data_IF_265828734466
#
_entry.id   IF_265828734466
#
_cell.length_a   1.000
_cell.length_b   1.000
_cell.length_c   1.000
_cell.angle_alpha   90.00
_cell.angle_beta   90.00
_cell.angle_gamma   90.00
#
_symmetry.space_group_name_H-M   'P 1'
#
loop_
_entity.id
_entity.type
_entity.pdbx_description
1 polymer ?
#
# COMPACT_ATOMS: atom_id res chain seq x y z
N UNK A 1 -21.94 -38.63 -1.08
CA UNK A 1 -21.39 -40.43 -1.19
C UNK A 1 -19.93 -40.05 0.05
N UNK A 2 -20.07 -40.43 1.39
CA UNK A 2 -19.46 -40.11 2.51
C UNK A 2 -18.90 -41.31 2.29
N UNK A 3 -17.73 -41.40 2.57
CA UNK A 3 -16.63 -42.17 3.08
C UNK A 3 -16.20 -43.03 4.12
N UNK A 4 -17.01 -43.67 5.16
CA UNK A 4 -16.68 -43.95 6.49
C UNK A 4 -15.71 -44.70 6.75
N UNK A 5 -14.44 -43.97 7.67
CA UNK A 5 -13.28 -44.25 8.15
C UNK A 5 -13.76 -45.26 9.70
N UNK A 6 -13.24 -46.83 9.37
CA UNK A 6 -13.35 -47.32 10.41
C UNK A 6 -12.10 -47.73 11.55
N UNK A 7 -12.38 -46.96 12.70
CA UNK A 7 -11.36 -47.25 13.51
C UNK A 7 -10.97 -48.08 14.46
N UNK A 8 -10.42 -48.87 14.54
CA UNK A 8 -9.97 -49.95 15.55
C UNK A 8 -9.54 -49.46 17.07
N UNK A 9 -10.70 -50.27 17.84
CA UNK A 9 -10.71 -49.77 19.45
C UNK A 9 -9.35 -51.17 19.94
N UNK A 10 -8.34 -50.71 20.76
CA UNK A 10 -7.38 -51.04 21.06
C UNK A 10 -8.20 -51.60 22.38
N UNK A 11 -8.17 -52.64 23.02
CA UNK A 11 -8.48 -53.55 24.14
C UNK A 11 -7.26 -53.50 25.11
N UNK A 12 -7.85 -52.87 26.27
CA UNK A 12 -6.73 -52.58 27.32
C UNK A 12 -6.38 -54.07 27.73
N UNK A 13 -5.17 -53.64 28.69
CA UNK A 13 -3.90 -54.50 29.14
C UNK A 13 -4.45 -54.69 30.51
N UNK A 14 -4.95 -55.75 30.99
CA UNK A 14 -5.28 -56.18 32.23
C UNK A 14 -3.74 -57.46 32.65
N UNK A 15 -3.22 -56.64 33.70
CA UNK A 15 -1.92 -56.77 34.48
C UNK A 15 -2.72 -58.01 35.24
N UNK A 16 -2.24 -59.01 35.77
CA UNK A 16 -2.23 -60.34 36.50
C UNK A 16 -1.55 -61.20 36.88
N UNK A 17 0.04 -61.04 37.41
CA UNK A 17 0.77 -62.24 38.09
C UNK A 17 -0.06 -63.12 38.92
N UNK A 18 -0.67 -64.27 37.82
CA UNK A 18 -1.31 -65.62 38.74
C UNK A 18 -0.65 -66.79 38.71
N UNK A 19 0.22 -67.46 39.47
CA UNK A 19 1.02 -68.66 39.66
C UNK A 19 0.46 -69.71 38.82
N UNK A 20 0.37 -70.03 37.72
CA UNK A 20 -0.63 -71.12 37.10
C UNK A 20 -0.48 -72.49 38.05
N UNK A 21 -1.50 -72.69 38.08
CA UNK A 21 -1.71 -74.12 39.24
C UNK A 21 -1.11 -74.92 37.95
N UNK A 22 -0.88 -76.54 38.47
CA UNK A 22 -0.13 -77.49 37.95
C UNK A 22 -1.23 -78.50 36.44
N UNK A 23 -2.09 -78.16 37.05
CA UNK A 23 -3.53 -78.74 36.30
C UNK A 23 -3.28 -77.68 34.89
N UNK A 24 -3.19 -76.32 35.21
CA UNK A 24 -3.09 -75.29 34.07
C UNK A 24 -2.11 -75.98 33.16
N UNK A 25 -1.05 -76.19 34.07
CA UNK A 25 0.63 -76.69 32.97
C UNK A 25 -0.17 -77.65 32.28
N UNK A 26 -0.09 -78.92 33.16
CA UNK A 26 -0.65 -79.86 32.34
C UNK A 26 -1.91 -80.19 30.73
N UNK A 27 -2.39 -79.31 31.25
CA UNK A 27 -3.00 -78.45 29.78
C UNK A 27 -2.66 -78.28 28.61
N UNK A 28 -1.91 -77.08 29.06
CA UNK A 28 -1.05 -76.34 28.45
C UNK A 28 -0.08 -76.87 27.64
N UNK A 29 0.78 -78.05 28.21
CA UNK A 29 1.35 -79.14 27.23
C UNK A 29 0.60 -80.49 26.68
N UNK A 30 -0.12 -80.71 27.48
CA UNK A 30 -1.20 -81.54 26.27
C UNK A 30 -1.65 -80.80 25.04
N UNK A 31 -1.87 -79.34 25.14
CA UNK A 31 -2.17 -78.73 24.04
C UNK A 31 -1.68 -78.44 23.23
N UNK A 32 -0.28 -78.10 23.82
CA UNK A 32 1.07 -77.97 22.88
C UNK A 32 1.66 -79.22 22.29
N UNK A 33 1.46 -80.03 22.77
CA UNK A 33 1.47 -81.73 21.94
C UNK A 33 0.58 -82.09 21.02
N UNK A 34 -0.09 -81.89 20.80
CA UNK A 34 -1.58 -81.50 20.26
C UNK A 34 -1.31 -81.03 18.56
N UNK A 35 -0.89 -79.42 18.95
CA UNK A 35 -0.45 -78.82 17.94
C UNK A 35 0.82 -79.11 16.77
N UNK A 36 1.56 -79.47 17.89
CA UNK A 36 2.98 -80.53 16.94
C UNK A 36 2.54 -81.27 16.41
N UNK A 37 1.56 -81.99 16.55
CA UNK A 37 1.00 -83.41 15.40
C UNK A 37 0.06 -82.75 14.80
N UNK A 38 -0.10 -82.11 14.95
CA UNK A 38 -1.39 -81.18 13.36
C UNK A 38 -0.12 -80.46 13.04
N UNK A 39 0.70 -79.48 13.04
CA UNK A 39 1.54 -79.08 12.28
C UNK A 39 2.97 -80.20 11.95
N UNK A 40 2.82 -81.45 12.06
CA UNK A 40 3.72 -82.48 11.05
C UNK A 40 2.95 -83.20 10.13
N UNK A 41 1.52 -82.97 10.68
CA UNK A 41 0.71 -83.68 9.76
C UNK A 41 -0.09 -82.76 8.18
N UNK A 42 0.19 -81.31 8.34
CA UNK A 42 -0.22 -80.28 7.38
C UNK A 42 1.34 -80.85 6.12
N UNK A 43 2.69 -80.54 7.34
CA UNK A 43 3.71 -80.55 7.01
C UNK A 43 3.56 -81.67 5.84
N UNK A 44 3.32 -82.84 5.81
CA UNK A 44 3.24 -84.23 5.12
C UNK A 44 2.24 -83.92 4.36
N UNK A 45 0.98 -83.21 4.33
CA UNK A 45 -0.18 -82.93 3.25
C UNK A 45 0.56 -82.13 2.55
N UNK A 46 1.10 -80.97 2.73
CA UNK A 46 1.98 -80.43 1.60
C UNK A 46 3.03 -80.90 0.32
N UNK A 47 3.59 -81.68 0.84
CA UNK A 47 4.65 -82.56 0.36
C UNK A 47 3.76 -83.52 -0.94
N UNK A 48 2.34 -83.86 -0.95
CA UNK A 48 1.50 -84.86 -1.68
C UNK A 48 0.84 -84.01 -2.79
N UNK A 49 1.07 -82.59 -2.59
CA UNK A 49 0.39 -82.28 -4.04
C UNK A 49 1.19 -81.03 -4.89
N UNK A 50 2.39 -81.46 -5.26
CA UNK A 50 3.37 -80.87 -6.18
C UNK A 50 3.50 -81.75 -7.59
N UNK A 51 2.33 -82.10 -8.53
CA UNK A 51 2.41 -82.39 -9.31
C UNK A 51 1.46 -81.38 -10.34
N UNK A 52 0.79 -80.55 -10.72
CA UNK A 52 0.25 -79.89 -12.19
C UNK A 52 0.61 -78.23 -11.98
N UNK A 53 1.94 -78.19 -12.67
CA UNK A 53 2.48 -76.78 -13.31
C UNK A 53 1.76 -76.30 -14.08
N UNK A 54 0.68 -75.21 -13.88
CA UNK A 54 0.18 -74.85 -15.34
C UNK A 54 0.71 -73.19 -15.27
N UNK A 55 1.70 -73.62 -16.14
CA UNK A 55 2.64 -71.93 -17.05
C UNK A 55 1.40 -71.00 -16.90
N UNK A 56 1.29 -69.79 -16.60
CA UNK A 56 0.19 -69.08 -17.29
C UNK A 56 2.05 -67.80 -17.87
N UNK A 57 1.30 -67.01 -19.35
CA UNK A 57 2.04 -66.36 -20.13
C UNK A 57 1.97 -65.15 -19.24
N UNK A 58 3.88 -64.91 -19.02
CA UNK A 58 4.05 -63.26 -18.52
C UNK A 58 3.53 -62.17 -19.01
N UNK A 59 2.75 -61.42 -18.81
CA UNK A 59 2.27 -59.79 -19.37
C UNK A 59 3.33 -59.40 -19.15
N UNK A 60 3.80 -58.62 -20.24
CA UNK A 60 4.82 -57.91 -19.90
C UNK A 60 3.98 -56.03 -20.32
N UNK A 61 4.03 -55.72 -18.68
CA UNK A 61 3.32 -54.41 -18.53
C UNK A 61 3.72 -53.05 -19.21
N UNK A 62 5.41 -53.50 -19.99
CA UNK A 62 6.15 -52.48 -20.45
C UNK A 62 6.73 -51.77 -19.19
N UNK A 63 7.15 -50.70 -19.49
CA UNK A 63 8.03 -49.16 -18.43
C UNK A 63 6.62 -49.25 -17.60
N UNK A 64 6.54 -49.69 -16.70
CA UNK A 64 5.61 -49.38 -15.22
C UNK A 64 6.55 -47.64 -14.57
N UNK A 65 5.45 -47.47 -14.57
CA UNK A 65 5.80 -45.55 -14.37
C UNK A 65 6.54 -45.80 -12.59
N UNK A 66 7.43 -44.94 -12.23
CA UNK A 66 7.88 -45.05 -11.41
C UNK A 66 7.57 -44.38 -9.90
N UNK A 67 6.97 -45.00 -9.01
CA UNK A 67 6.42 -44.45 -7.39
C UNK A 67 6.67 -43.08 -7.12
N UNK A 68 6.04 -42.60 -7.23
CA UNK A 68 6.15 -41.00 -6.66
C UNK A 68 6.68 -40.67 -5.11
N UNK A 69 7.17 -42.55 -4.56
CA UNK A 69 7.82 -42.13 -2.90
C UNK A 69 8.84 -43.17 -3.27
N UNK A 70 9.61 -42.93 -2.70
CA UNK A 70 10.61 -43.64 -2.65
C UNK A 70 11.38 -43.90 -0.65
N UNK A 71 11.49 -44.94 -0.84
CA UNK A 71 11.95 -44.97 0.55
C UNK A 71 13.78 -45.58 0.67
N UNK A 72 14.94 -44.59 1.47
CA UNK A 72 15.66 -44.57 1.56
C UNK A 72 15.97 -45.05 2.41
N UNK A 73 16.09 -46.44 3.55
CA UNK A 73 15.87 -47.36 4.80
C UNK A 73 14.83 -47.10 5.24
N UNK A 74 14.95 -46.48 6.41
CA UNK A 74 13.37 -46.29 7.34
C UNK A 74 12.78 -44.82 7.21
N UNK A 75 13.38 -44.20 6.15
CA UNK A 75 12.29 -42.52 5.84
C UNK A 75 11.77 -42.97 3.98
N UNK A 76 11.03 -42.30 4.09
CA UNK A 76 9.96 -42.27 3.07
C UNK A 76 10.40 -40.76 2.51
N UNK A 77 10.73 -40.68 1.66
CA UNK A 77 10.86 -39.99 0.85
C UNK A 77 10.23 -39.47 -0.70
N UNK A 78 9.41 -38.14 -0.25
CA UNK A 78 8.42 -37.98 -1.70
C UNK A 78 9.33 -37.03 -3.02
N UNK A 79 9.27 -37.62 -3.95
CA UNK A 79 9.45 -36.07 -4.97
C UNK A 79 8.84 -34.69 -5.10
N UNK A 80 9.31 -34.29 -4.43
CA UNK A 80 8.28 -33.02 -4.43
C UNK A 80 8.34 -31.79 -6.09
N UNK A 81 8.77 -32.14 -7.05
CA UNK A 81 8.46 -31.36 -8.28
C UNK A 81 7.37 -31.98 -8.76
N UNK A 82 7.00 -33.50 -8.22
CA UNK A 82 5.78 -34.66 -9.04
C UNK A 82 4.66 -33.79 -8.02
N UNK A 83 4.69 -33.48 -6.75
CA UNK A 83 3.46 -33.57 -5.46
C UNK A 83 3.00 -32.05 -6.46
N UNK A 84 3.60 -30.87 -7.01
CA UNK A 84 3.10 -29.68 -7.07
C UNK A 84 3.65 -29.16 -8.55
N UNK A 85 2.71 -28.41 -8.78
CA UNK A 85 3.03 -27.93 -10.26
C UNK A 85 3.78 -26.83 -9.54
N UNK A 86 4.95 -26.31 -10.53
CA UNK A 86 6.28 -25.41 -10.24
C UNK A 86 5.68 -23.87 -10.29
N UNK A 87 4.07 -23.51 -10.80
CA UNK A 87 3.74 -22.08 -10.55
C UNK A 87 3.58 -22.14 -8.65
N UNK A 88 2.91 -23.49 -8.46
CA UNK A 88 1.95 -23.19 -6.77
C UNK A 88 3.19 -23.33 -6.07
N UNK A 89 4.85 -24.22 -6.29
CA UNK A 89 5.84 -24.61 -5.39
C UNK A 89 6.38 -23.18 -5.36
N UNK A 90 6.85 -21.93 -6.47
CA UNK A 90 7.29 -20.80 -6.74
C UNK A 90 6.43 -19.43 -5.84
N UNK A 91 5.40 -19.86 -5.91
CA UNK A 91 4.22 -19.38 -4.83
C UNK A 91 4.29 -18.95 -3.63
N UNK A 92 4.92 -20.80 -3.02
CA UNK A 92 5.01 -21.54 -1.64
C UNK A 92 6.48 -20.78 -0.97
N UNK A 93 7.31 -21.25 -1.86
CA UNK A 93 8.25 -21.12 -1.33
C UNK A 93 9.24 -19.28 -1.96
N UNK A 94 8.28 -18.43 -2.43
CA UNK A 94 8.71 -17.21 -2.60
C UNK A 94 8.41 -16.85 -0.96
N UNK A 95 9.00 -15.58 -0.61
CA UNK A 95 8.99 -15.05 0.47
C UNK A 95 7.63 -13.70 0.80
N UNK A 96 6.80 -13.98 1.44
CA UNK A 96 5.42 -13.59 1.77
C UNK A 96 5.94 -11.91 2.14
N UNK A 97 5.95 -10.92 1.58
CA UNK A 97 5.63 -9.99 2.23
C UNK A 97 4.03 -9.76 2.72
N UNK A 98 3.93 -9.97 4.02
CA UNK A 98 2.75 -9.54 5.04
C UNK A 98 2.27 -8.25 5.48
N UNK A 99 2.01 -7.38 4.98
CA UNK A 99 1.67 -6.29 5.26
C UNK A 99 0.51 -5.93 6.02
N UNK A 100 0.14 -5.22 7.17
CA UNK A 100 -1.24 -5.11 7.54
C UNK A 100 -2.07 -4.24 6.85
N UNK A 101 -3.38 -4.69 6.76
CA UNK A 101 -4.05 -4.39 5.94
C UNK A 101 -4.92 -2.96 5.64
N UNK A 102 -4.85 -1.91 6.90
CA UNK A 102 -5.14 -0.86 7.71
C UNK A 102 -3.79 -0.06 6.79
N UNK A 103 -2.32 -0.29 7.25
CA UNK A 103 -1.40 0.85 6.34
C UNK A 103 -1.55 0.83 5.08
N UNK A 104 -1.70 -0.54 4.41
CA UNK A 104 -1.51 -0.61 3.06
C UNK A 104 -3.17 0.16 2.74
N UNK A 105 -4.34 0.01 3.18
CA UNK A 105 -5.40 0.70 2.72
C UNK A 105 -5.32 2.59 3.18
N UNK A 106 -4.32 2.78 3.84
CA UNK A 106 -3.99 4.44 4.01
C UNK A 106 -2.78 4.60 3.08
N UNK A 107 -2.15 3.88 2.85
CA UNK A 107 -1.28 4.52 1.46
C UNK A 107 -1.84 4.23 0.24
N UNK A 108 -2.82 3.96 0.29
CA UNK A 108 -3.45 3.70 -1.27
C UNK A 108 -4.09 4.42 -1.40
N UNK A 109 -4.97 5.16 0.08
CA UNK A 109 -5.59 6.30 0.42
C UNK A 109 -4.82 7.53 -0.05
N UNK A 110 -3.84 7.77 0.62
CA UNK A 110 -2.59 8.53 0.04
C UNK A 110 -1.98 9.10 -1.04
N UNK A 111 -1.92 8.23 -1.67
CA UNK A 111 -1.29 7.85 -3.01
C UNK A 111 -2.67 8.54 -3.86
N UNK A 112 -3.51 8.09 -3.43
CA UNK A 112 -4.75 8.50 -4.04
C UNK A 112 -5.06 10.40 -4.23
N UNK A 113 -5.00 10.71 -3.18
CA UNK A 113 -4.92 12.37 -2.60
C UNK A 113 -3.56 12.41 -3.16
N UNK A 114 -2.75 12.17 -3.20
CA UNK A 114 -1.54 12.74 -4.05
C UNK A 114 -1.81 13.54 -5.59
N UNK A 115 -3.02 12.80 -6.21
CA UNK A 115 -2.94 13.12 -7.35
C UNK A 115 -4.55 13.39 -7.86
N UNK A 116 -4.99 14.12 -8.68
CA UNK A 116 -6.39 14.77 -9.03
C UNK A 116 -6.93 13.29 -9.94
N UNK A 117 -6.15 12.28 -9.91
CA UNK A 117 -6.58 11.54 -10.92
C UNK A 117 -6.43 11.36 -12.46
N UNK A 118 -6.51 9.79 -12.86
CA UNK A 118 -5.83 9.95 -14.52
C UNK A 118 -7.11 11.01 -15.10
N UNK A 119 -8.36 10.92 -14.90
CA UNK A 119 -9.29 12.10 -15.45
C UNK A 119 -8.85 13.36 -16.01
N UNK A 120 -7.44 13.72 -15.05
CA UNK A 120 -7.02 14.97 -15.17
C UNK A 120 -5.67 14.80 -14.93
N UNK A 121 -4.81 13.93 -15.57
CA UNK A 121 -3.81 13.53 -16.17
C UNK A 121 -2.49 13.97 -14.64
N UNK A 122 -3.09 13.21 -14.07
CA UNK A 122 -2.70 12.73 -12.74
C UNK A 122 -2.12 14.69 -12.23
N UNK A 123 -2.76 15.43 -12.44
CA UNK A 123 -2.14 16.58 -11.69
C UNK A 123 -1.68 16.23 -10.09
N UNK A 124 -0.74 16.90 -9.85
CA UNK A 124 -0.22 16.52 -8.23
C UNK A 124 -0.81 17.41 -7.37
N UNK A 125 -1.33 17.33 -5.90
CA UNK A 125 -1.59 17.90 -4.92
C UNK A 125 -0.47 19.17 -4.96
N UNK A 126 -0.87 20.29 -4.44
CA UNK A 126 -0.50 21.34 -4.33
C UNK A 126 0.35 21.13 -2.95
N UNK A 127 1.51 21.83 -3.38
CA UNK A 127 2.90 22.13 -2.17
C UNK A 127 3.18 23.29 -2.37
N UNK A 128 1.89 23.75 -0.27
CA UNK A 128 2.04 25.23 -0.12
C UNK A 128 3.27 25.66 0.21
N UNK A 129 4.43 26.14 -0.38
CA UNK A 129 5.58 27.01 -0.26
C UNK A 129 4.64 28.30 -0.23
N UNK A 130 6.12 29.22 0.67
CA UNK A 130 5.81 30.54 1.20
C UNK A 130 5.38 31.52 -0.60
N UNK A 131 6.61 30.94 -1.26
CA UNK A 131 6.39 31.47 -2.54
C UNK A 131 4.65 31.27 -3.68
N UNK A 132 4.69 30.16 -3.72
CA UNK A 132 3.45 29.56 -4.42
C UNK A 132 2.37 30.45 -3.67
N UNK A 133 2.19 30.53 -2.33
CA UNK A 133 0.92 31.28 -1.61
C UNK A 133 0.85 32.78 -1.71
N UNK A 134 1.70 33.37 -1.95
CA UNK A 134 1.91 34.92 -2.47
C UNK A 134 1.43 34.59 -4.06
N UNK A 135 2.37 34.23 -4.71
CA UNK A 135 1.76 34.18 -6.27
C UNK A 135 0.02 33.73 -6.59
N UNK A 136 -0.49 32.37 -5.68
CA UNK A 136 -1.80 32.28 -5.62
C UNK A 136 -2.86 33.48 -4.74
N UNK A 137 -2.38 34.32 -4.27
CA UNK A 137 -2.77 34.93 -3.51
C UNK A 137 -2.67 36.71 -4.66
N UNK A 138 -1.83 36.48 -5.31
CA UNK A 138 -1.64 38.00 -6.34
C UNK A 138 -3.18 37.19 -7.52
N UNK A 139 -2.96 36.26 -8.23
CA UNK A 139 -3.71 35.73 -8.70
C UNK A 139 -5.27 35.77 -8.23
N UNK A 140 -6.07 35.64 -7.23
CA UNK A 140 -6.73 35.98 -6.57
C UNK A 140 -7.42 37.29 -6.82
N UNK A 141 -5.92 37.81 -6.65
CA UNK A 141 -6.21 39.63 -6.18
C UNK A 141 -5.87 40.25 -7.85
N UNK A 142 -5.94 39.38 -8.67
CA UNK A 142 -5.91 40.19 -10.29
C UNK A 142 -6.19 41.03 -10.64
N UNK A 143 -7.72 41.58 -9.97
CA UNK A 143 -8.63 42.20 -10.84
C UNK A 143 -8.25 43.99 -9.98
N UNK A 144 -7.12 44.32 -8.97
CA UNK A 144 -6.63 45.08 -8.59
C UNK A 144 -4.92 45.33 -9.13
N UNK A 145 -4.58 44.47 -9.99
CA UNK A 145 -3.27 44.86 -10.37
C UNK A 145 -3.64 45.49 -11.74
N UNK A 146 -4.37 45.59 -12.42
CA UNK A 146 -4.58 46.61 -13.64
C UNK A 146 -5.94 46.65 -13.10
N UNK A 147 -5.75 48.79 -13.47
CA UNK A 147 -7.08 49.33 -13.95
C UNK A 147 -8.03 49.09 -14.47
N UNK A 148 -7.65 48.47 -15.96
CA UNK A 148 -8.17 48.57 -17.10
C UNK A 148 -8.91 46.93 -17.18
N UNK A 149 -8.24 46.26 -16.72
CA UNK A 149 -9.05 44.73 -16.52
C UNK A 149 -9.61 44.50 -15.56
N UNK A 150 -10.91 44.12 -16.31
CA UNK A 150 -11.83 43.89 -15.15
C UNK A 150 -12.32 42.38 -15.39
N UNK A 151 -12.08 41.38 -14.50
CA UNK A 151 -11.69 39.72 -14.56
C UNK A 151 -13.11 39.57 -13.85
N UNK A 152 -14.18 38.75 -14.08
CA UNK A 152 -14.83 37.66 -13.61
C UNK A 152 -14.48 37.45 -11.91
N UNK A 153 -15.78 37.64 -10.96
CA UNK A 153 -15.63 37.84 -9.75
C UNK A 153 -15.52 36.01 -9.23
N UNK A 154 -14.50 35.50 -8.61
CA UNK A 154 -14.39 34.20 -8.41
C UNK A 154 -14.92 34.32 -6.67
N UNK A 155 -16.33 34.18 -6.19
CA UNK A 155 -16.50 34.43 -5.09
C UNK A 155 -16.48 33.16 -4.11
N UNK A 156 -15.58 32.33 -4.54
CA UNK A 156 -15.00 31.73 -3.88
C UNK A 156 -13.60 32.05 -2.79
N UNK A 157 -13.88 31.39 -1.42
CA UNK A 157 -12.56 31.77 -0.03
C UNK A 157 -11.22 31.94 -1.01
N UNK A 158 -10.46 32.39 -0.07
CA UNK A 158 -9.17 32.93 -0.34
C UNK A 158 -8.29 31.71 -0.18
N UNK A 159 -8.53 30.28 -0.52
CA UNK A 159 -7.72 29.47 -0.14
C UNK A 159 -7.27 29.01 -1.52
N UNK A 160 -6.02 28.59 -1.40
CA UNK A 160 -5.41 27.88 -2.13
C UNK A 160 -6.08 26.52 -3.30
N UNK A 161 -5.96 26.68 -4.65
CA UNK A 161 -6.74 24.96 -5.00
C UNK A 161 -5.90 23.55 -4.19
N UNK A 162 -6.40 22.50 -4.43
CA UNK A 162 -5.90 21.30 -3.79
C UNK A 162 -4.96 20.85 -4.96
N UNK A 163 -5.33 21.13 -5.83
CA UNK A 163 -4.39 20.84 -6.90
C UNK A 163 -3.64 21.06 -8.15
N UNK A 164 -2.65 21.78 -7.93
CA UNK A 164 -2.26 23.02 -8.95
C UNK A 164 -0.44 22.68 -9.35
N UNK A 165 -0.18 23.09 -10.07
CA UNK A 165 1.01 23.03 -11.11
C UNK A 165 1.64 24.59 -11.43
N UNK A 166 3.10 24.96 -11.03
CA UNK A 166 3.34 26.16 -11.72
C UNK A 166 4.26 25.67 -13.25
N UNK A 167 3.35 26.08 -14.31
CA UNK A 167 4.32 26.35 -15.09
C UNK A 167 4.88 27.92 -15.91
N UNK A 168 5.63 27.12 -16.78
CA UNK A 168 5.93 28.53 -17.72
C UNK A 168 5.75 28.48 -19.24
N UNK A 169 4.95 29.62 -19.56
CA UNK A 169 4.82 29.47 -21.05
C UNK A 169 5.40 29.45 -22.25
N UNK A 170 5.69 28.90 -23.13
CA UNK A 170 6.80 28.18 -24.30
C UNK A 170 5.98 29.22 -25.02
N UNK A 171 6.81 30.39 -25.59
CA UNK A 171 6.84 31.09 -26.39
C UNK A 171 6.24 30.70 -28.05
N UNK A 172 5.57 30.68 -28.95
CA UNK A 172 5.66 29.95 -29.98
C UNK A 172 6.43 30.60 -31.41
N UNK A 173 6.90 29.79 -32.16
CA UNK A 173 8.24 29.97 -33.08
C UNK A 173 7.68 30.95 -34.06
N UNK A 174 6.54 31.25 -34.16
CA UNK A 174 6.26 32.35 -35.71
C UNK A 174 5.95 34.03 -34.84
N UNK A 175 6.12 34.09 -33.17
CA UNK A 175 5.92 35.31 -32.39
C UNK A 175 7.48 35.89 -31.65
N UNK A 176 8.08 36.84 -32.53
CA UNK A 176 9.28 37.05 -32.18
C UNK A 176 9.65 38.67 -31.25
N UNK A 177 8.64 39.35 -32.03
CA UNK A 177 8.71 40.47 -31.63
C UNK A 177 7.52 40.99 -30.56
N UNK A 178 6.51 40.53 -30.31
CA UNK A 178 5.17 41.09 -29.90
C UNK A 178 4.77 39.96 -28.35
N UNK A 179 4.50 38.96 -28.58
CA UNK A 179 4.78 37.91 -27.96
C UNK A 179 5.53 37.39 -26.86
N UNK A 180 6.99 37.73 -27.11
CA UNK A 180 7.94 37.17 -26.82
C UNK A 180 8.77 38.08 -25.31
N UNK A 181 8.88 37.50 -24.14
CA UNK A 181 9.58 38.19 -23.39
C UNK A 181 10.76 38.62 -23.70
N UNK A 182 12.17 39.58 -23.32
CA UNK A 182 13.52 39.74 -23.07
C UNK A 182 13.26 38.51 -22.08
N UNK A 183 14.22 38.03 -22.18
CA UNK A 183 15.68 37.60 -21.03
C UNK A 183 15.54 38.12 -19.50
N UNK A 184 15.73 39.40 -19.76
CA UNK A 184 15.97 40.44 -18.52
C UNK A 184 14.91 40.27 -17.76
N UNK A 185 13.43 40.44 -18.24
CA UNK A 185 11.98 40.61 -17.64
C UNK A 185 11.42 39.22 -17.34
N UNK A 186 12.02 38.23 -17.98
CA UNK A 186 11.83 36.77 -17.30
C UNK A 186 12.23 36.71 -15.93
N UNK A 187 11.36 36.72 -14.88
CA UNK A 187 11.57 36.06 -13.44
C UNK A 187 11.15 34.82 -13.01
N UNK A 188 11.50 34.41 -11.80
CA UNK A 188 10.88 32.70 -11.68
C UNK A 188 9.54 32.72 -11.14
N UNK A 189 8.97 34.34 -10.27
CA UNK A 189 7.58 34.08 -9.65
C UNK A 189 6.90 35.28 -10.27
N UNK A 190 5.63 34.50 -10.14
CA UNK A 190 4.62 36.06 -10.57
C UNK A 190 4.85 37.40 -9.90
N UNK A 191 4.99 36.91 -8.50
CA UNK A 191 4.85 38.35 -7.84
C UNK A 191 6.32 38.96 -7.88
N UNK A 192 7.48 38.05 -8.61
CA UNK A 192 8.59 39.31 -8.78
C UNK A 192 8.28 39.85 -10.06
N UNK A 193 7.71 39.78 -11.15
CA UNK A 193 7.20 40.26 -12.57
C UNK A 193 6.22 41.44 -11.96
N UNK A 194 5.59 41.27 -11.14
CA UNK A 194 4.54 42.67 -10.97
C UNK A 194 5.23 43.62 -10.09
N UNK A 195 6.22 43.24 -9.29
CA UNK A 195 7.15 44.16 -8.29
C UNK A 195 7.95 44.44 -9.80
N UNK A 196 8.55 43.90 -10.45
CA UNK A 196 9.56 44.52 -10.94
C UNK A 196 8.60 46.19 -12.11
N UNK A 197 7.56 45.41 -12.66
CA UNK A 197 6.27 46.21 -13.00
C UNK A 197 5.91 47.53 -12.57
N UNK A 198 5.63 47.23 -10.80
CA UNK A 198 5.39 48.44 -10.32
C UNK A 198 6.70 49.62 -9.94
N UNK A 199 7.90 48.87 -10.18
CA UNK A 199 9.35 49.51 -9.86
C UNK A 199 9.03 50.37 -11.47
N UNK A 200 8.17 50.61 -12.67
CA UNK A 200 8.33 51.41 -13.45
C UNK A 200 7.03 52.53 -13.68
N UNK A 201 5.77 51.53 -12.92
CA UNK A 201 4.52 52.67 -12.86
C UNK A 201 4.47 53.45 -11.85
N UNK A 202 4.93 52.93 -10.73
CA UNK A 202 4.56 53.29 -9.16
C UNK A 202 3.78 53.56 -8.82
N UNK A 203 2.14 53.03 -9.54
CA UNK A 203 0.72 53.16 -9.28
C UNK A 203 0.38 52.66 -7.85
N UNK A 204 0.92 51.62 -7.40
CA UNK A 204 0.71 50.67 -5.92
C UNK A 204 0.86 51.89 -4.83
N UNK A 205 2.41 52.02 -5.20
CA UNK A 205 2.97 53.51 -3.67
C UNK A 205 1.85 54.06 -4.11
N UNK A 206 1.92 55.31 -5.18
CA UNK A 206 0.57 56.14 -5.53
C UNK A 206 -0.50 56.07 -4.33
N UNK A 207 -1.53 54.63 -4.80
CA UNK A 207 -2.65 54.60 -4.67
C UNK A 207 -2.85 53.99 -3.23
N UNK A 208 -1.40 53.44 -2.48
CA UNK A 208 -0.94 53.09 -1.11
C UNK A 208 -1.26 54.60 -0.52
N UNK A 209 -0.43 55.26 -0.81
CA UNK A 209 -0.97 56.88 -0.34
C UNK A 209 -1.57 57.53 -0.12
N UNK A 210 -2.46 57.62 -1.18
CA UNK A 210 -4.20 57.86 -1.09
C UNK A 210 -5.32 56.99 -0.41
N UNK A 211 -4.81 56.03 -0.07
CA UNK A 211 -5.85 55.02 0.89
C UNK A 211 -5.23 55.33 2.29
N UNK A 212 -4.28 55.30 2.41
CA UNK A 212 -3.69 55.94 3.92
C UNK A 212 -3.87 56.79 4.33
N UNK A 213 -3.78 57.98 3.44
CA UNK A 213 -4.35 59.28 3.97
C UNK A 213 -5.59 59.57 3.94
N UNK A 214 -6.77 58.57 3.21
CA UNK A 214 -7.38 58.52 3.41
C UNK A 214 -8.28 58.22 4.79
N UNK A 215 -7.46 56.90 4.70
CA UNK A 215 -7.64 56.38 6.19
C UNK A 215 -7.34 56.61 7.35
N UNK A 216 -6.25 57.89 7.50
CA UNK A 216 -5.94 57.92 8.46
C UNK A 216 -6.61 59.14 8.65
N UNK A 217 -7.04 60.25 7.75
CA UNK A 217 -8.19 61.34 7.94
C UNK A 217 -8.73 61.18 8.90
N UNK A 218 -9.10 62.60 10.34
CA UNK A 218 -9.85 62.07 11.13
C UNK A 218 -9.54 61.31 12.02
N UNK A 219 -8.28 60.68 11.87
CA UNK A 219 -8.33 60.09 13.43
C UNK A 219 -7.24 60.63 14.40
N UNK A 220 -6.84 59.85 15.89
CA UNK A 220 -5.75 60.45 16.55
C UNK A 220 -4.57 61.56 16.15
N UNK A 221 -4.34 61.30 15.01
CA UNK A 221 -3.08 62.36 14.49
C UNK A 221 -4.39 63.91 14.61
N UNK A 222 -5.03 64.18 13.78
CA UNK A 222 -5.77 65.32 13.30
C UNK A 222 -6.53 65.85 14.69
N UNK A 223 -6.89 65.00 15.65
CA UNK A 223 -7.29 65.25 16.75
C UNK A 223 -6.37 65.81 17.36
N UNK A 224 -5.05 64.79 17.73
CA UNK A 224 -4.16 65.60 18.46
C UNK A 224 -3.68 67.20 17.50
N UNK A 225 -3.15 66.87 16.09
CA UNK A 225 -3.28 68.48 16.30
C UNK A 225 -4.35 69.86 16.27
N UNK A 226 -5.40 69.07 16.03
CA UNK A 226 -6.36 70.31 16.49
C UNK A 226 -6.05 70.56 18.18
N UNK A 227 -6.26 69.83 18.86
CA UNK A 227 -5.71 70.06 20.45
C UNK A 227 -4.25 71.33 20.30
N UNK A 228 -3.15 70.78 19.49
CA UNK A 228 -2.28 71.37 19.68
C UNK A 228 -2.35 73.10 19.74
N UNK A 229 -3.32 72.74 18.11
CA UNK A 229 -3.78 74.15 17.87
C UNK A 229 -4.86 75.28 18.70
N UNK A 230 -5.35 74.74 19.27
CA UNK A 230 -6.28 75.20 20.72
C UNK A 230 -4.98 75.54 21.82
N UNK A 231 -4.06 74.94 21.82
CA UNK A 231 -3.27 75.10 23.15
C UNK A 231 -2.69 76.58 22.72
N UNK A 232 -2.17 76.43 21.15
CA UNK A 232 -1.14 77.62 20.87
C UNK A 232 -2.14 78.67 20.32
N UNK A 233 -3.02 78.90 20.64
CA UNK A 233 -3.77 79.68 20.50
C UNK A 233 -4.16 80.54 21.65
N UNK A 234 -3.58 80.16 23.08
CA UNK A 234 -3.89 81.11 24.11
C UNK A 234 -2.26 81.79 24.46
N UNK A 235 -2.03 82.65 23.97
CA UNK A 235 -1.19 84.10 23.93
C UNK A 235 -2.17 84.56 25.19
N UNK A 236 -1.99 84.67 26.69
CA UNK A 236 -2.40 85.35 27.49
C UNK A 236 -2.04 86.45 27.44
N UNK A 237 -2.96 87.66 27.15
CA UNK A 237 -2.27 88.79 27.12
C UNK A 237 -1.68 88.94 28.52
N UNK A 238 -0.20 89.54 28.51
CA UNK A 238 0.41 90.08 29.55
C UNK A 238 0.36 91.45 28.93
N UNK A 239 -0.91 91.90 30.26
CA UNK A 239 -1.30 93.55 30.81
C UNK A 239 0.09 93.28 31.95
#
# INVERSE_FOLDING_TARGET
MEDTIVVASRKPTAVLDDELSDEQIEQLLARATARLQEKSKQTQLIQKNESHSYTFPKLDAGALEKPYVTTKGDIATVDSSRLLKEKLRKQAEGIRKVEDPVTSKKALEEQKKATAGPQWFDLPKTNLTPELKRDLQLIKMRGVLDPHRHYKKDGGKMQAPEYSQVGTIIEGPTEYFSGRLENKKRKRTFVEEVLEKERETGRFKKKYGDVQTGKTSGKKAFYNQLKDKRKGGVKKGSG
#
